data_IF_117404596288
#
_entry.id   IF_117404596288
#
_cell.length_a   1.000
_cell.length_b   1.000
_cell.length_c   1.000
_cell.angle_alpha   90.00
_cell.angle_beta   90.00
_cell.angle_gamma   90.00
#
_symmetry.space_group_name_H-M   'P 1'
#
loop_
_entity.id
_entity.type
_entity.pdbx_description
1 polymer ?
#
# COMPACT_ATOMS: atom_id res chain seq x y z
N UNK A 1 -8.96 -0.43 -23.09
CA UNK A 1 -7.87 -0.27 -21.76
C UNK A 1 -8.99 0.62 -20.71
N UNK A 2 -8.52 -0.54 -19.59
CA UNK A 2 -9.20 -0.23 -18.63
C UNK A 2 -8.00 1.12 -17.67
N UNK A 3 -8.91 2.15 -17.08
CA UNK A 3 -8.12 3.52 -16.66
C UNK A 3 -7.51 2.71 -15.18
N UNK A 4 -6.66 2.67 -14.54
CA UNK A 4 -5.34 2.21 -13.07
C UNK A 4 -6.50 2.59 -12.54
N UNK A 5 -6.51 2.22 -11.53
CA UNK A 5 -7.43 2.87 -10.29
C UNK A 5 -6.32 3.74 -9.11
N UNK A 6 -6.57 5.13 -9.09
CA UNK A 6 -5.81 6.23 -8.49
C UNK A 6 -5.72 5.32 -6.95
N UNK A 7 -6.97 4.81 -6.30
CA UNK A 7 -7.06 4.53 -5.22
C UNK A 7 -7.39 2.89 -4.98
N UNK A 8 -6.41 2.02 -4.06
CA UNK A 8 -6.38 1.00 -3.98
C UNK A 8 -7.19 0.32 -2.57
N UNK A 9 -8.15 -0.75 -2.01
CA UNK A 9 -8.60 -1.15 -1.48
C UNK A 9 -7.37 -1.73 -0.41
N UNK A 10 -7.95 -1.93 0.51
CA UNK A 10 -6.42 -2.76 1.53
C UNK A 10 -6.47 -4.39 0.94
N UNK A 11 -7.81 -4.63 0.68
CA UNK A 11 -7.75 -5.85 0.05
C UNK A 11 -6.62 -6.03 -1.32
N UNK A 12 -7.06 -4.67 -2.16
CA UNK A 12 -6.10 -4.35 -3.38
C UNK A 12 -4.68 -4.63 -3.37
N UNK A 13 -4.27 -3.68 -2.18
CA UNK A 13 -2.87 -3.55 -1.77
C UNK A 13 -2.32 -4.45 -1.34
N UNK A 14 -2.91 -5.69 -0.52
CA UNK A 14 -2.25 -6.79 -0.13
C UNK A 14 -2.46 -8.20 -1.47
N UNK A 15 -3.19 -7.70 -2.38
CA UNK A 15 -3.13 -8.24 -3.91
C UNK A 15 -1.91 -8.23 -4.91
N UNK A 16 -1.90 -6.77 -4.73
CA UNK A 16 -0.69 -5.72 -5.33
C UNK A 16 0.48 -6.27 -5.15
N UNK A 17 0.65 -6.22 -3.78
CA UNK A 17 2.27 -6.61 -3.04
C UNK A 17 2.57 -7.94 -2.85
N UNK A 18 1.21 -9.18 -3.22
CA UNK A 18 1.05 -10.54 -3.23
C UNK A 18 1.64 -10.67 -1.22
N UNK A 19 0.62 -10.22 -0.03
CA UNK A 19 1.05 -10.10 1.17
C UNK A 19 -0.17 -10.42 2.09
N UNK A 20 0.11 -10.87 3.16
CA UNK A 20 -1.19 -11.14 3.96
C UNK A 20 -1.47 -9.62 4.49
N UNK A 21 -2.87 -9.49 5.12
CA UNK A 21 -3.44 -7.94 6.17
C UNK A 21 -2.73 -8.09 7.26
N UNK A 22 -1.83 -9.12 7.84
CA UNK A 22 -1.09 -8.86 9.03
C UNK A 22 0.28 -8.13 8.42
N UNK A 23 0.54 -8.66 7.67
CA UNK A 23 2.63 -8.32 7.06
C UNK A 23 1.66 -6.60 6.14
N UNK A 24 0.71 -6.52 5.65
CA UNK A 24 0.42 -4.84 5.69
C UNK A 24 0.33 -3.83 6.54
N UNK A 25 0.07 -4.50 7.82
CA UNK A 25 -0.37 -3.94 8.76
C UNK A 25 1.33 -3.79 9.00
N UNK A 26 1.81 -4.62 9.79
CA UNK A 26 2.92 -4.24 9.96
C UNK A 26 4.11 -3.21 9.70
N UNK A 27 4.08 -3.77 8.12
CA UNK A 27 4.80 -2.31 6.70
C UNK A 27 4.29 -0.94 7.55
N UNK A 28 3.13 -0.46 7.54
CA UNK A 28 2.58 0.32 7.94
C UNK A 28 3.06 1.04 9.26
N UNK A 29 3.29 0.29 9.63
CA UNK A 29 3.64 0.17 11.50
C UNK A 29 5.22 0.77 11.52
N UNK A 30 6.02 -0.08 10.68
CA UNK A 30 6.83 -0.11 11.28
C UNK A 30 8.29 0.05 9.93
N UNK A 31 7.50 0.63 8.64
CA UNK A 31 8.39 0.89 7.73
C UNK A 31 8.26 2.75 7.29
N UNK A 32 8.75 3.43 8.09
CA UNK A 32 8.29 4.76 8.02
C UNK A 32 7.97 5.43 6.38
N UNK A 33 8.56 5.29 5.54
CA UNK A 33 8.70 5.16 4.14
C UNK A 33 7.35 4.57 3.19
N UNK A 34 6.72 3.83 3.83
CA UNK A 34 5.46 2.85 3.43
C UNK A 34 4.22 4.11 3.08
N UNK A 35 3.65 3.97 2.14
CA UNK A 35 2.93 4.74 1.87
C UNK A 35 1.36 5.09 2.68
N UNK A 36 1.18 6.19 3.13
CA UNK A 36 -0.13 6.12 4.10
C UNK A 36 -1.28 6.01 3.55
N UNK A 37 -2.37 5.36 4.70
CA UNK A 37 -3.66 4.85 4.32
C UNK A 37 -4.38 6.25 4.18
N UNK A 38 -5.33 6.24 3.31
CA UNK A 38 -6.74 6.84 3.47
C UNK A 38 -7.62 6.86 4.13
N UNK A 39 -8.09 6.92 5.35
CA UNK A 39 -9.13 6.78 6.06
C UNK A 39 -10.42 7.70 5.75
N UNK A 40 -11.60 6.70 4.96
CA UNK A 40 -12.69 7.68 4.96
C UNK A 40 -13.59 7.84 5.85
N UNK A 41 -13.67 8.56 6.73
CA UNK A 41 -14.07 8.51 8.31
C UNK A 41 -13.53 7.92 9.62
N UNK A 42 -14.58 8.48 10.50
CA UNK A 42 -14.12 8.30 11.93
C UNK A 42 -14.02 6.90 12.52
N UNK A 43 -15.14 6.00 12.27
CA UNK A 43 -15.50 5.11 12.73
C UNK A 43 -14.45 3.88 12.61
N UNK A 44 -14.44 3.17 13.23
CA UNK A 44 -13.54 1.78 13.06
C UNK A 44 -13.95 0.73 11.94
N UNK A 45 -14.97 0.62 11.48
CA UNK A 45 -15.38 0.20 10.39
C UNK A 45 -15.15 1.00 9.01
N UNK A 46 -14.96 2.43 9.21
CA UNK A 46 -14.50 3.01 7.61
C UNK A 46 -14.02 2.43 6.56
N UNK A 47 -14.08 2.78 5.43
CA UNK A 47 -13.59 2.32 4.50
C UNK A 47 -12.20 2.96 4.27
N UNK A 48 -10.91 2.04 4.16
CA UNK A 48 -9.49 2.43 4.34
C UNK A 48 -8.91 2.21 2.57
N UNK A 49 -8.33 3.17 2.17
CA UNK A 49 -7.97 3.42 0.61
C UNK A 49 -6.05 3.44 0.69
N UNK A 50 -5.37 2.92 -0.37
CA UNK A 50 -3.89 3.82 -0.79
C UNK A 50 -3.85 4.27 -1.81
N UNK A 51 -2.83 5.37 -2.17
CA UNK A 51 -2.86 5.68 -3.84
C UNK A 51 -2.27 5.00 -4.37
N UNK A 52 -2.31 4.34 -5.31
CA UNK A 52 -1.49 3.29 -6.33
C UNK A 52 -0.47 3.51 -6.79
N UNK A 53 -0.21 4.70 -7.28
CA UNK A 53 1.61 5.61 -7.45
C UNK A 53 1.83 5.58 -6.51
N UNK A 54 1.67 5.86 -5.37
CA UNK A 54 2.70 5.79 -4.29
C UNK A 54 3.19 4.18 -3.47
N UNK A 55 2.22 3.25 -3.90
CA UNK A 55 2.74 2.11 -3.51
C UNK A 55 3.61 1.11 -4.28
N UNK A 56 3.44 2.06 -6.18
CA UNK A 56 4.18 1.16 -6.99
C UNK A 56 5.80 2.02 -6.53
N UNK A 57 5.63 3.25 -6.18
CA UNK A 57 7.06 4.45 -6.03
C UNK A 57 7.96 3.37 -4.74
N UNK A 58 6.82 3.41 -3.57
CA UNK A 58 7.65 2.32 -2.68
C UNK A 58 8.25 1.18 -2.79
N UNK A 59 7.60 0.25 -4.16
CA UNK A 59 7.97 -0.89 -4.77
C UNK A 59 9.18 -0.85 -5.56
N UNK A 60 9.04 0.21 -5.74
CA UNK A 60 10.48 0.53 -7.07
C UNK A 60 11.84 1.07 -6.07
N UNK A 61 11.51 1.44 -5.06
CA UNK A 61 12.42 1.76 -4.02
C UNK A 61 12.70 0.92 -3.34
N UNK A 62 12.46 -0.20 -2.96
CA UNK A 62 12.78 -1.61 -2.13
C UNK A 62 13.45 -2.22 -3.19
N UNK A 63 12.71 -3.03 -4.57
CA UNK A 63 13.49 -3.14 -5.77
C UNK A 63 14.78 -2.60 -5.78
N UNK A 64 15.10 -1.63 -5.73
CA UNK A 64 16.35 -0.87 -5.80
C UNK A 64 17.10 -0.95 -5.29
N UNK A 65 16.85 -0.66 -3.49
CA UNK A 65 17.72 -1.02 -2.39
C UNK A 65 18.24 -3.08 -2.54
N UNK A 66 17.30 -3.80 -2.92
CA UNK A 66 17.89 -4.84 -2.84
C UNK A 66 18.49 -5.13 -4.14
N UNK A 67 18.43 -4.77 -5.47
CA UNK A 67 19.12 -5.12 -6.47
C UNK A 67 21.00 -4.03 -6.71
N UNK A 68 20.84 -3.46 -5.35
CA UNK A 68 22.26 -2.86 -5.53
C UNK A 68 23.01 -3.22 -4.34
N UNK A 69 22.50 -4.28 -3.68
CA UNK A 69 23.27 -5.21 -2.47
C UNK A 69 24.41 -6.24 -2.98
#
# INVERSE_FOLDING_TARGET
MHPTPIRVTYKQACELLSISRDTLRNLQNNDPDFPKSIKQGTKRQSAVYFDYADLVAWHNSKKAEAQGA
#
